data_IF_716733796160
#
_entry.id   IF_716733796160
#
_cell.length_a   1.000
_cell.length_b   1.000
_cell.length_c   1.000
_cell.angle_alpha   90.00
_cell.angle_beta   90.00
_cell.angle_gamma   90.00
#
_symmetry.space_group_name_H-M   'P 1'
#
loop_
_entity.id
_entity.type
_entity.pdbx_description
1 polymer ?
#
# COMPACT_ATOMS: atom_id res chain seq x y z
N UNK A 1 -8.94 19.10 14.14
CA UNK A 1 -9.18 18.02 14.28
C UNK A 1 -8.06 16.99 15.02
N UNK A 2 -7.11 17.16 16.28
CA UNK A 2 -6.49 16.69 16.51
C UNK A 2 -5.97 15.09 15.51
N UNK A 3 -7.26 13.91 15.71
CA UNK A 3 -7.42 12.93 15.44
C UNK A 3 -7.18 12.86 14.21
N UNK A 4 -7.08 13.79 12.97
CA UNK A 4 -7.29 13.67 11.78
C UNK A 4 -5.92 13.96 11.68
N UNK A 5 -4.77 15.05 11.93
CA UNK A 5 -3.88 15.20 11.52
C UNK A 5 -3.11 14.24 11.52
N UNK A 6 -1.83 14.27 10.42
CA UNK A 6 -1.00 13.13 10.00
C UNK A 6 0.07 13.59 10.74
N UNK A 7 0.17 12.65 12.11
CA UNK A 7 1.14 12.96 12.71
C UNK A 7 2.55 12.31 12.63
N UNK A 8 4.04 12.85 12.45
CA UNK A 8 4.84 12.12 11.85
C UNK A 8 5.26 10.56 12.41
N UNK A 9 5.04 10.40 13.39
CA UNK A 9 5.07 8.81 13.92
C UNK A 9 4.50 7.97 12.82
N UNK A 10 3.00 8.68 12.52
CA UNK A 10 1.81 7.74 12.09
C UNK A 10 2.67 7.76 10.23
N UNK A 11 3.03 8.78 10.07
CA UNK A 11 3.43 8.68 8.45
C UNK A 11 4.69 7.78 8.31
N UNK A 12 5.65 7.87 9.52
CA UNK A 12 6.55 7.08 9.63
C UNK A 12 6.18 5.51 9.73
N UNK A 13 5.36 5.42 10.25
CA UNK A 13 5.10 3.74 10.14
C UNK A 13 4.42 3.30 9.38
N UNK A 14 3.70 4.11 8.34
CA UNK A 14 3.02 4.10 7.15
C UNK A 14 4.35 3.59 6.37
N UNK A 15 5.20 4.40 6.15
CA UNK A 15 6.14 3.78 5.09
C UNK A 15 7.31 2.80 5.76
N UNK A 16 7.36 2.44 7.25
CA UNK A 16 8.14 1.24 7.32
C UNK A 16 7.56 0.42 6.82
N UNK A 17 5.94 0.15 7.16
CA UNK A 17 4.94 -1.27 6.80
C UNK A 17 5.49 -1.44 4.78
N UNK A 18 4.90 -0.17 4.35
CA UNK A 18 4.86 -0.10 2.98
C UNK A 18 6.36 -0.61 2.51
N UNK A 19 7.33 -0.31 3.16
CA UNK A 19 9.03 -0.99 2.60
C UNK A 19 9.00 -2.47 2.73
N UNK A 20 7.99 -3.03 3.74
CA UNK A 20 8.17 -4.42 4.14
C UNK A 20 7.34 -5.25 2.87
N UNK A 21 6.61 -4.90 2.14
CA UNK A 21 5.92 -5.26 1.23
C UNK A 21 6.92 -5.98 0.53
N UNK A 22 6.82 -7.18 -0.11
CA UNK A 22 7.97 -8.13 -0.71
C UNK A 22 7.21 -8.01 -2.31
N UNK A 23 8.35 -8.21 -2.80
CA UNK A 23 8.10 -8.24 -4.68
C UNK A 23 7.17 -9.53 -4.83
N UNK A 24 6.37 -9.14 -5.72
CA UNK A 24 5.12 -10.50 -5.90
C UNK A 24 4.18 -10.41 -4.86
N UNK A 25 4.04 -9.46 -4.41
CA UNK A 25 2.75 -9.31 -3.43
C UNK A 25 2.58 -8.03 -3.63
N UNK A 26 1.15 -7.36 -2.88
CA UNK A 26 0.61 -6.14 -2.98
C UNK A 26 -0.29 -6.07 -1.54
N UNK A 27 -0.73 -4.59 -1.40
CA UNK A 27 -1.33 -4.43 -0.04
C UNK A 27 -2.15 -3.47 -0.45
N UNK A 28 -3.12 -2.85 0.59
CA UNK A 28 -4.69 -1.89 0.38
C UNK A 28 -4.30 -1.18 1.72
N UNK A 29 -4.90 -0.28 1.01
CA UNK A 29 -4.36 1.32 1.81
C UNK A 29 -4.76 1.19 3.04
N UNK A 30 -6.32 0.22 3.29
CA UNK A 30 -7.23 -0.18 4.78
C UNK A 30 -5.52 -0.89 5.38
N UNK A 31 -4.96 -2.10 4.29
CA UNK A 31 -4.03 -2.79 5.29
C UNK A 31 -3.25 -1.92 5.84
N UNK A 32 -2.66 -1.26 5.11
CA UNK A 32 -1.57 -0.09 5.72
C UNK A 32 -1.91 0.60 6.76
N UNK A 33 -2.93 1.03 6.91
CA UNK A 33 -3.68 1.93 7.88
C UNK A 33 -4.05 0.83 8.98
N UNK A 34 -4.49 -0.21 8.92
CA UNK A 34 -4.53 -0.95 9.81
C UNK A 34 -3.18 -1.29 10.92
N UNK A 35 -2.36 -1.50 10.03
CA UNK A 35 -1.15 -2.29 10.47
C UNK A 35 -0.61 -1.13 10.96
N UNK A 36 -0.57 0.02 10.92
CA UNK A 36 -0.01 1.26 11.49
C UNK A 36 -0.73 1.58 12.67
N UNK A 37 -2.04 1.05 13.15
CA UNK A 37 -2.22 1.39 14.19
C UNK A 37 -3.95 2.38 14.16
N UNK A 38 -4.37 2.27 12.71
CA UNK A 38 -5.51 3.42 12.80
C UNK A 38 -5.84 2.99 11.20
N UNK A 39 -7.17 1.76 11.57
CA UNK A 39 -7.49 1.09 10.49
C UNK A 39 -8.34 1.90 9.67
N UNK A 40 -8.60 3.27 10.34
CA UNK A 40 -9.97 4.07 9.92
C UNK A 40 -8.88 5.11 8.61
N UNK A 41 -7.89 4.98 8.63
CA UNK A 41 -7.08 6.11 8.00
C UNK A 41 -6.66 5.61 6.68
N UNK A 42 -7.13 4.86 5.78
CA UNK A 42 -6.92 4.35 4.73
C UNK A 42 -6.94 5.96 3.79
N UNK A 43 -7.84 6.83 3.96
CA UNK A 43 -7.54 7.64 2.65
C UNK A 43 -6.33 8.78 3.12
N UNK A 44 -5.79 8.94 4.47
CA UNK A 44 -5.05 9.07 4.88
C UNK A 44 -3.55 8.59 4.52
N UNK A 45 -3.45 7.19 4.11
CA UNK A 45 -2.48 6.58 3.62
C UNK A 45 -2.04 6.57 2.32
N UNK A 46 -3.57 6.68 1.52
CA UNK A 46 -2.99 7.26 -0.12
C UNK A 46 -2.74 8.42 -0.07
N UNK A 47 -3.32 9.20 1.04
CA UNK A 47 -2.27 10.70 0.63
C UNK A 47 -1.20 10.84 0.56
N UNK A 48 -0.49 9.92 1.81
CA UNK A 48 0.76 10.18 1.71
C UNK A 48 1.67 9.27 1.39
N UNK A 49 0.88 7.72 0.03
CA UNK A 49 1.85 7.72 -0.82
C UNK A 49 1.88 9.24 -2.18
N UNK A 50 1.37 9.38 -2.12
CA UNK A 50 1.38 10.74 -2.81
C UNK A 50 3.18 11.20 -3.04
N UNK A 51 3.61 11.53 -1.53
CA UNK A 51 4.76 12.26 -1.23
C UNK A 51 5.37 11.21 -0.86
N UNK A 52 5.30 9.67 -0.87
CA UNK A 52 6.78 9.58 -0.42
C UNK A 52 7.80 9.28 -1.27
N UNK A 53 9.42 9.21 -0.60
CA UNK A 53 10.24 8.22 -1.23
C UNK A 53 9.97 7.70 -1.84
N UNK A 54 11.21 8.14 -3.52
CA UNK A 54 10.67 7.37 -4.26
C UNK A 54 11.45 5.72 -4.74
N UNK A 55 12.00 5.52 -3.74
CA UNK A 55 12.84 4.26 -3.28
C UNK A 55 11.49 3.35 -2.28
N UNK A 56 10.26 3.63 -2.07
CA UNK A 56 9.53 2.80 -1.09
C UNK A 56 8.38 2.20 -2.59
N UNK A 57 8.42 0.82 -2.26
CA UNK A 57 7.40 0.22 -3.25
C UNK A 57 6.06 0.50 -3.09
N UNK A 58 5.71 1.72 -3.24
CA UNK A 58 4.38 2.39 -3.37
C UNK A 58 3.37 2.08 -4.35
N UNK A 59 3.70 1.36 -5.45
CA UNK A 59 2.97 0.97 -6.00
C UNK A 59 2.66 -0.30 -6.09
N UNK A 60 2.96 -1.04 -4.91
CA UNK A 60 2.47 -1.99 -4.70
C UNK A 60 1.25 -2.36 -3.64
N UNK A 61 0.80 -0.67 -3.45
CA UNK A 61 -0.71 -0.78 -2.58
C UNK A 61 -1.23 -0.29 -3.76
N UNK A 62 -2.75 -0.74 -3.37
CA UNK A 62 -3.43 -0.62 -3.72
C UNK A 62 -5.08 -0.69 -3.67
N UNK A 63 -6.31 -0.30 -4.27
CA UNK A 63 -7.59 -0.58 -3.56
C UNK A 63 -7.99 -1.81 -3.00
N UNK A 64 -8.63 -1.79 -1.99
CA UNK A 64 -9.36 -3.16 -1.43
C UNK A 64 -9.57 -4.00 -2.45
N UNK A 65 -10.10 -3.40 -3.21
CA UNK A 65 -10.62 -4.79 -4.55
C UNK A 65 -9.85 -4.70 -5.47
N UNK A 66 -8.47 -4.32 -5.71
CA UNK A 66 -7.74 -4.82 -6.40
C UNK A 66 -7.58 -3.67 -7.60
N UNK A 67 -8.44 -2.65 -7.57
CA UNK A 67 -8.23 -1.38 -8.27
C UNK A 67 -6.84 -0.60 -8.35
N UNK A 68 -6.87 -0.06 -9.36
CA UNK A 68 -5.66 0.71 -9.29
C UNK A 68 -5.48 1.91 -9.07
N UNK A 69 -4.70 2.78 -8.07
CA UNK A 69 -4.66 4.14 -8.55
C UNK A 69 -5.09 5.06 -9.32
N UNK A 70 -5.86 5.88 -9.68
CA UNK A 70 -6.49 6.58 -10.54
C UNK A 70 -5.26 7.91 -10.47
N UNK A 71 -5.27 8.77 -12.02
CA UNK A 71 -4.52 9.83 -11.57
C UNK A 71 -3.14 9.51 -12.11
N UNK A 72 -2.03 10.72 -11.50
CA UNK A 72 -0.66 10.17 -12.30
C UNK A 72 0.40 9.70 -11.18
N UNK A 73 -0.27 9.15 -10.11
CA UNK A 73 0.64 8.93 -9.11
C UNK A 73 1.17 7.19 -9.61
N UNK A 74 2.68 7.28 -9.47
CA UNK A 74 3.31 6.09 -10.34
C UNK A 74 3.11 6.00 -11.40
N UNK A 75 3.22 7.48 -12.22
CA UNK A 75 3.04 7.77 -13.54
C UNK A 75 1.81 7.60 -14.14
N UNK A 76 0.86 7.13 -13.79
CA UNK A 76 -0.73 6.34 -13.98
C UNK A 76 -0.89 5.28 -13.87
N UNK A 77 -2.12 4.89 -13.88
CA UNK A 77 -2.66 3.43 -13.60
C UNK A 77 -2.12 2.26 -14.72
N UNK A 78 -2.03 3.08 -15.75
CA UNK A 78 -1.18 1.71 -16.62
C UNK A 78 0.20 1.29 -16.44
N UNK A 79 0.89 2.73 -15.85
CA UNK A 79 1.98 2.40 -15.47
C UNK A 79 2.38 1.67 -14.16
N UNK A 80 1.49 1.94 -13.43
CA UNK A 80 1.43 1.34 -12.14
C UNK A 80 1.39 -0.39 -12.52
N UNK A 81 0.05 -0.64 -13.19
CA UNK A 81 -0.29 -1.85 -13.37
C UNK A 81 1.37 -2.81 -14.36
N UNK A 82 1.83 -1.85 -14.94
CA UNK A 82 3.33 -2.33 -15.82
C UNK A 82 4.21 -2.69 -15.06
N UNK A 83 4.69 -1.70 -13.71
CA UNK A 83 5.44 -2.37 -12.69
C UNK A 83 5.04 -4.07 -11.89
N UNK A 84 3.38 -3.66 -11.33
CA UNK A 84 3.40 -4.74 -10.36
C UNK A 84 3.07 -6.09 -11.52
N UNK A 85 3.37 -6.03 -13.22
CA UNK A 85 3.06 -7.74 -13.91
C UNK A 85 4.49 -7.56 -14.17
N UNK A 86 5.35 -6.81 -13.94
CA UNK A 86 6.45 -7.65 -14.09
C UNK A 86 7.36 -7.88 -12.67
N UNK A 87 6.64 -7.70 -11.90
CA UNK A 87 6.66 -8.40 -10.44
C UNK A 87 5.60 -9.66 -10.27
N UNK A 88 5.00 -9.81 -10.97
CA UNK A 88 4.53 -11.53 -11.41
C UNK A 88 3.35 -11.38 -10.95
N UNK A 89 2.49 -10.33 -10.54
CA UNK A 89 1.27 -9.65 -10.07
C UNK A 89 0.25 -10.23 -11.03
N UNK A 90 -0.80 -11.06 -10.87
CA UNK A 90 -2.11 -11.33 -12.40
C UNK A 90 -3.14 -10.52 -12.24
N UNK A 91 -3.51 -10.35 -12.70
CA UNK A 91 -4.69 -9.28 -12.74
C UNK A 91 -5.97 -9.88 -13.38
N UNK A 92 -7.19 -9.64 -13.49
CA UNK A 92 -8.28 -10.47 -13.43
C UNK A 92 -8.72 -9.77 -14.61
N UNK A 93 -9.36 -10.40 -15.30
CA UNK A 93 -10.25 -9.42 -16.50
C UNK A 93 -10.84 -8.41 -16.78
N UNK A 94 -11.14 -7.99 -15.69
CA UNK A 94 -12.07 -6.61 -15.49
C UNK A 94 -10.90 -5.63 -15.16
N UNK A 95 -9.41 -5.93 -14.84
CA UNK A 95 -8.35 -4.59 -14.92
C UNK A 95 -8.04 -5.01 -13.54
N UNK A 96 -8.58 -5.48 -12.55
CA UNK A 96 -7.90 -5.64 -11.04
C UNK A 96 -6.80 -6.20 -11.01
N UNK A 97 -6.36 -6.22 -9.53
CA UNK A 97 -5.19 -7.01 -9.33
C UNK A 97 -6.14 -8.49 -8.51
N UNK A 98 -5.43 -9.51 -8.82
CA UNK A 98 -6.20 -10.76 -7.98
C UNK A 98 -5.60 -10.67 -6.76
N UNK A 99 -6.31 -10.05 -6.11
CA UNK A 99 -6.10 -9.68 -4.46
C UNK A 99 -5.99 -11.49 -3.72
N UNK A 100 -7.05 -11.86 -4.27
CA UNK A 100 -7.21 -13.08 -3.83
C UNK A 100 -6.03 -14.01 -3.38
N UNK A 101 -4.81 -14.12 -4.27
CA UNK A 101 -3.64 -14.56 -5.19
C UNK A 101 -2.65 -14.27 -4.44
N UNK A 102 -2.65 -12.56 -4.26
CA UNK A 102 -1.52 -11.76 -4.32
C UNK A 102 -1.69 -11.00 -3.07
N UNK A 103 -2.26 -11.16 -1.80
CA UNK A 103 -2.37 -10.32 -1.18
C UNK A 103 -1.36 -10.23 -0.20
N UNK A 104 -0.62 -9.31 0.47
CA UNK A 104 0.08 -9.48 1.30
C UNK A 104 -0.07 -9.99 2.50
N UNK A 105 0.53 -10.93 3.15
CA UNK A 105 0.12 -11.41 4.89
C UNK A 105 1.18 -11.72 5.80
N UNK A 106 1.71 -10.22 6.01
CA UNK A 106 2.29 -10.20 7.24
C UNK A 106 1.91 -10.84 8.39
N UNK A 107 3.34 -10.75 9.34
CA UNK A 107 3.17 -11.48 10.57
C UNK A 107 2.54 -10.00 11.48
N UNK A 108 1.35 -9.83 11.71
CA UNK A 108 0.86 -8.83 12.26
C UNK A 108 1.89 -8.42 13.53
N UNK A 109 2.19 -9.15 14.37
CA UNK A 109 2.55 -8.79 15.38
C UNK A 109 4.02 -8.58 15.44
N UNK A 110 4.70 -9.08 14.26
CA UNK A 110 5.87 -8.74 13.82
C UNK A 110 5.99 -7.09 13.16
N UNK A 111 4.89 -6.93 12.26
CA UNK A 111 4.40 -5.66 11.89
C UNK A 111 4.34 -4.56 12.44
N UNK A 112 3.37 -4.62 13.62
CA UNK A 112 2.75 -3.91 14.48
C UNK A 112 3.80 -3.78 15.57
N UNK A 113 5.14 -3.88 15.66
CA UNK A 113 6.16 -3.92 16.45
C UNK A 113 7.24 -3.36 16.51
N UNK A 114 7.82 -3.55 14.98
CA UNK A 114 8.14 -3.29 14.09
C UNK A 114 10.00 -3.18 14.30
N UNK A 115 10.03 -3.34 15.35
CA UNK A 115 11.22 -3.51 15.79
C UNK A 115 11.60 -4.54 16.37
N UNK A 116 10.78 -5.63 16.70
CA UNK A 116 11.22 -6.80 17.43
C UNK A 116 11.98 -7.44 16.67
#
# INVERSE_FOLDING_TARGET
MAGERVTNEFRKRVYEITARIPRGKVSCYGQIAFLAGHPRAARIVGALMHTAPSELPCHRVLYKDGSLCPGEVFGGPARQRELLEQEGIRFLPDGRADMKGFLWHPDTVSALQGQD
#
